data_IF_565895131491
#
_entry.id   IF_565895131491
#
_cell.length_a   1.000
_cell.length_b   1.000
_cell.length_c   1.000
_cell.angle_alpha   90.00
_cell.angle_beta   90.00
_cell.angle_gamma   90.00
#
_symmetry.space_group_name_H-M   'P 1'
#
loop_
_entity.id
_entity.type
_entity.pdbx_description
1 polymer ?
#
# COMPACT_ATOMS: atom_id res chain seq x y z
N UNK A 1 10.44 11.21 12.66
CA UNK A 1 10.58 11.99 13.52
C UNK A 1 11.35 11.71 15.22
N UNK A 2 12.77 12.10 14.99
CA UNK A 2 13.65 11.28 15.93
C UNK A 2 13.22 11.69 17.62
N UNK A 3 12.76 10.81 18.16
CA UNK A 3 12.43 10.78 19.69
C UNK A 3 13.62 10.67 20.28
N UNK A 4 14.03 10.85 21.33
CA UNK A 4 14.95 10.46 22.51
C UNK A 4 14.36 10.58 23.91
N UNK A 5 15.02 9.37 24.33
CA UNK A 5 14.80 9.51 25.89
C UNK A 5 15.73 10.11 26.72
N UNK A 6 14.90 10.85 27.37
CA UNK A 6 15.82 11.54 28.97
C UNK A 6 15.83 10.81 30.03
N UNK A 7 17.03 10.95 31.20
CA UNK A 7 16.66 10.45 32.56
C UNK A 7 17.38 11.13 33.40
N UNK A 8 16.72 11.67 34.19
CA UNK A 8 17.35 12.44 35.62
C UNK A 8 18.14 11.66 36.72
N UNK A 9 19.37 12.19 36.75
CA UNK A 9 20.31 11.84 37.73
C UNK A 9 20.01 11.65 38.82
N UNK A 10 18.81 12.27 39.72
CA UNK A 10 18.76 11.97 41.09
C UNK A 10 17.75 10.81 41.56
N UNK A 11 16.67 11.14 40.78
CA UNK A 11 15.75 10.13 41.18
C UNK A 11 15.36 8.56 39.92
N UNK A 12 16.28 8.96 38.84
CA UNK A 12 16.07 7.41 38.13
C UNK A 12 14.91 7.97 36.63
N UNK A 13 14.05 9.05 36.70
CA UNK A 13 12.56 8.61 35.74
C UNK A 13 13.50 8.81 34.62
N UNK A 14 12.50 8.58 33.34
CA UNK A 14 12.95 8.08 31.96
C UNK A 14 11.42 9.25 31.67
N UNK A 15 11.99 9.72 30.43
CA UNK A 15 11.11 10.23 29.78
C UNK A 15 11.56 10.54 28.25
N UNK A 16 10.45 10.69 27.16
CA UNK A 16 10.23 10.38 26.04
C UNK A 16 9.71 11.69 25.18
N UNK A 17 11.26 12.16 24.38
CA UNK A 17 11.01 13.92 24.00
C UNK A 17 11.28 13.64 22.77
N UNK A 18 9.94 14.29 21.64
CA UNK A 18 11.11 14.88 20.18
C UNK A 18 11.44 16.26 20.19
N UNK A 19 12.62 15.77 19.78
CA UNK A 19 13.24 17.06 18.96
C UNK A 19 14.09 16.92 18.03
N UNK A 20 14.45 18.09 17.35
CA UNK A 20 15.28 18.39 16.07
C UNK A 20 16.65 17.95 16.42
N UNK A 21 17.46 17.45 15.62
CA UNK A 21 18.79 16.80 15.51
C UNK A 21 19.39 17.87 16.08
N UNK A 22 19.51 19.10 15.72
CA UNK A 22 20.33 20.23 15.99
C UNK A 22 20.20 20.32 17.20
N UNK A 23 18.97 20.66 17.91
CA UNK A 23 18.03 21.12 19.77
C UNK A 23 17.77 19.81 20.27
N UNK A 24 18.57 18.42 20.04
CA UNK A 24 18.28 17.34 20.64
C UNK A 24 18.85 17.29 22.19
N UNK A 25 19.73 18.46 22.75
CA UNK A 25 20.51 18.51 24.06
C UNK A 25 19.90 20.06 24.53
N UNK A 26 19.69 20.72 24.03
CA UNK A 26 18.54 22.06 23.86
C UNK A 26 17.01 21.70 24.93
N UNK A 27 17.02 22.77 26.19
CA UNK A 27 15.54 22.52 26.98
C UNK A 27 15.22 21.61 26.80
N UNK A 28 16.03 20.43 27.65
CA UNK A 28 15.67 18.99 28.04
C UNK A 28 14.69 19.58 29.45
N UNK A 29 13.82 18.44 29.63
CA UNK A 29 12.78 18.29 30.61
C UNK A 29 13.45 18.59 31.84
N UNK A 30 12.46 19.34 32.75
CA UNK A 30 13.57 19.08 34.12
C UNK A 30 12.75 18.38 35.61
N UNK A 31 13.51 17.67 36.22
CA UNK A 31 12.71 17.02 37.31
C UNK A 31 13.57 17.41 38.24
N UNK A 32 14.52 17.18 39.03
CA UNK A 32 15.28 17.49 39.99
C UNK A 32 16.95 17.99 39.39
N UNK A 33 16.50 19.06 38.57
CA UNK A 33 17.78 19.66 37.66
C UNK A 33 16.98 19.35 36.25
N UNK A 34 18.12 19.93 35.16
CA UNK A 34 18.08 19.45 33.81
C UNK A 34 18.38 17.69 33.93
N UNK A 35 17.29 17.27 33.27
CA UNK A 35 17.62 15.61 32.51
C UNK A 35 18.57 15.97 31.70
N UNK A 36 19.13 14.17 31.60
CA UNK A 36 20.29 14.33 30.59
C UNK A 36 19.74 13.47 29.42
N UNK A 37 19.85 13.48 28.25
CA UNK A 37 19.42 12.18 26.93
C UNK A 37 20.52 11.39 27.33
N UNK A 38 19.78 9.85 27.04
CA UNK A 38 20.39 8.75 27.16
C UNK A 38 20.55 8.24 25.49
N UNK A 39 21.26 8.08 25.57
CA UNK A 39 21.61 6.74 24.72
C UNK A 39 21.14 5.28 24.69
N UNK A 40 20.17 4.74 23.93
CA UNK A 40 19.12 3.92 23.88
C UNK A 40 19.95 2.74 22.62
N UNK A 41 19.66 1.20 23.20
CA UNK A 41 20.22 0.59 22.34
C UNK A 41 19.30 0.88 20.85
N UNK A 42 19.33 0.21 20.07
CA UNK A 42 18.74 0.62 18.40
C UNK A 42 17.65 -0.23 19.01
N UNK A 43 16.86 -0.15 18.11
CA UNK A 43 15.24 -0.67 17.74
C UNK A 43 15.52 -2.02 16.82
N UNK A 44 15.90 -3.06 16.93
CA UNK A 44 16.33 -3.92 15.64
C UNK A 44 15.25 -4.98 15.49
N UNK A 45 14.61 -4.24 14.15
CA UNK A 45 13.44 -4.93 13.71
C UNK A 45 13.55 -6.20 13.10
N UNK A 46 14.11 -7.29 13.41
CA UNK A 46 14.25 -8.53 13.01
C UNK A 46 13.32 -8.82 11.67
N UNK A 47 13.58 -9.84 10.63
CA UNK A 47 13.23 -10.46 9.58
C UNK A 47 12.15 -11.23 9.59
N UNK A 48 11.38 -11.57 9.12
CA UNK A 48 9.90 -12.55 9.02
C UNK A 48 10.65 -13.46 9.41
N UNK A 49 10.09 -14.62 9.89
CA UNK A 49 11.00 -15.80 10.16
C UNK A 49 10.15 -17.42 9.11
N UNK A 50 11.15 -17.83 8.30
CA UNK A 50 11.28 -18.89 7.24
C UNK A 50 9.76 -19.44 7.90
N UNK A 51 8.95 -19.61 6.52
CA UNK A 51 7.94 -20.00 6.81
C UNK A 51 7.71 -20.90 4.92
N UNK A 52 7.13 -22.15 5.00
CA UNK A 52 6.74 -22.69 3.79
C UNK A 52 5.39 -21.73 3.17
N UNK A 53 5.54 -21.38 1.94
CA UNK A 53 4.45 -20.76 1.20
C UNK A 53 3.48 -21.47 1.00
N UNK A 54 2.13 -20.97 1.00
CA UNK A 54 0.64 -22.09 0.91
C UNK A 54 0.54 -22.34 -0.25
N UNK A 55 0.96 -20.91 -0.78
CA UNK A 55 0.82 -21.16 -2.59
C UNK A 55 1.04 -22.27 -3.69
N UNK A 56 2.52 -22.33 -3.02
CA UNK A 56 3.39 -23.06 -4.14
C UNK A 56 4.15 -24.27 -2.93
N UNK A 57 4.59 -24.23 -2.35
CA UNK A 57 5.33 -25.01 -0.99
C UNK A 57 6.58 -24.60 -0.88
N UNK A 58 6.82 -23.39 -1.62
CA UNK A 58 8.32 -22.89 -1.57
C UNK A 58 8.69 -22.31 0.00
N UNK A 59 9.67 -22.75 0.32
CA UNK A 59 10.37 -22.07 1.47
C UNK A 59 10.42 -20.78 1.15
N UNK A 60 10.09 -19.94 2.25
CA UNK A 60 10.07 -18.17 2.01
C UNK A 60 11.31 -17.48 3.06
N UNK A 61 11.98 -16.79 3.04
CA UNK A 61 12.60 -16.32 3.75
C UNK A 61 13.17 -14.85 4.04
N UNK A 62 11.96 -13.97 5.09
CA UNK A 62 12.23 -13.17 5.27
C UNK A 62 11.24 -12.06 4.52
N UNK A 63 11.58 -10.87 4.45
CA UNK A 63 10.65 -10.03 4.01
C UNK A 63 10.67 -9.80 2.24
N UNK A 64 11.75 -9.57 2.00
CA UNK A 64 11.91 -9.57 0.44
C UNK A 64 11.68 -10.82 -0.48
N UNK A 65 12.19 -12.53 0.27
CA UNK A 65 11.31 -13.42 -0.68
C UNK A 65 9.85 -13.59 -0.50
N UNK A 66 9.26 -13.24 0.59
CA UNK A 66 7.99 -12.58 0.62
C UNK A 66 7.71 -11.95 -0.42
N UNK A 67 7.97 -11.16 -0.71
CA UNK A 67 7.55 -10.01 -1.88
C UNK A 67 7.60 -10.70 -3.31
N UNK A 68 8.53 -11.53 -3.45
CA UNK A 68 8.65 -12.33 -4.98
C UNK A 68 8.27 -13.55 -4.75
N UNK A 69 8.02 -14.25 -3.68
CA UNK A 69 7.37 -15.25 -3.93
C UNK A 69 5.52 -14.86 -4.11
N UNK A 70 5.46 -13.76 -3.57
CA UNK A 70 3.14 -13.20 -4.60
C UNK A 70 3.88 -12.31 -5.69
N UNK A 71 4.91 -12.10 -5.79
CA UNK A 71 5.04 -11.61 -7.38
C UNK A 71 4.79 -12.54 -8.26
N UNK A 72 5.74 -14.15 -8.17
CA UNK A 72 5.74 -14.66 -8.88
C UNK A 72 4.38 -15.80 -9.16
N UNK A 73 3.83 -15.54 -8.15
CA UNK A 73 2.12 -16.03 -8.15
C UNK A 73 1.14 -15.33 -8.37
N UNK A 74 1.11 -14.32 -9.05
CA UNK A 74 0.71 -12.69 -9.17
C UNK A 74 -0.37 -12.55 -7.97
N UNK A 75 0.15 -12.90 -6.70
CA UNK A 75 -0.22 -12.08 -5.53
C UNK A 75 -0.13 -11.30 -5.07
N UNK A 76 -1.19 -10.36 -4.36
CA UNK A 76 -0.65 -9.00 -3.71
C UNK A 76 -0.84 -9.89 -2.06
N UNK A 77 -0.20 -8.91 -1.33
CA UNK A 77 -0.20 -8.97 0.37
C UNK A 77 -1.82 -9.12 0.73
N UNK A 78 -2.58 -9.38 1.65
CA UNK A 78 -3.52 -9.33 2.23
C UNK A 78 -3.79 -8.21 3.09
N UNK A 79 -4.16 -6.88 2.69
CA UNK A 79 -4.43 -5.65 3.76
C UNK A 79 -5.93 -5.42 4.31
N UNK A 80 -6.83 -6.99 4.44
CA UNK A 80 -7.93 -6.89 4.77
C UNK A 80 -9.25 -6.22 4.13
N UNK A 81 -10.46 -6.82 4.41
CA UNK A 81 -11.47 -6.95 4.27
C UNK A 81 -12.37 -5.68 3.19
N UNK A 82 -11.63 -4.36 3.92
CA UNK A 82 -12.17 -3.40 3.29
C UNK A 82 -11.17 -3.17 2.00
N UNK A 83 -9.80 -2.92 2.34
CA UNK A 83 -9.43 -2.46 0.99
C UNK A 83 -9.44 -3.93 -0.44
N UNK A 84 -9.43 -4.96 0.04
CA UNK A 84 -9.66 -5.87 -0.78
C UNK A 84 -11.15 -5.91 -1.22
N UNK A 85 -12.21 -5.31 -1.00
CA UNK A 85 -13.12 -4.63 -1.84
C UNK A 85 -13.46 -3.63 -2.35
N UNK A 86 -12.56 -2.68 -2.09
CA UNK A 86 -12.22 -1.71 -2.85
C UNK A 86 -11.56 -1.78 -4.26
N UNK A 87 -10.74 -3.07 -3.97
CA UNK A 87 -9.61 -3.26 -4.69
C UNK A 87 -10.49 -3.90 -6.46
N UNK A 88 -11.41 -4.92 -5.65
CA UNK A 88 -12.39 -5.77 -6.30
C UNK A 88 -13.17 -4.63 -7.27
N UNK A 89 -13.68 -3.67 -6.50
CA UNK A 89 -14.92 -2.43 -6.74
C UNK A 89 -13.95 -1.78 -7.94
N UNK A 90 -12.86 -1.44 -7.61
CA UNK A 90 -11.86 -1.04 -8.88
C UNK A 90 -11.81 -1.95 -10.19
N UNK A 91 -11.14 -3.25 -9.98
CA UNK A 91 -10.85 -4.10 -10.92
C UNK A 91 -12.42 -4.22 -12.33
N UNK A 92 -13.21 -4.53 -10.99
CA UNK A 92 -14.53 -4.39 -11.70
C UNK A 92 -14.79 -3.25 -13.20
N UNK A 93 -14.93 -2.12 -12.22
CA UNK A 93 -15.15 -0.72 -12.90
C UNK A 93 -14.23 -0.69 -14.12
N UNK A 94 -12.89 -1.05 -14.31
CA UNK A 94 -11.44 -0.83 -15.05
C UNK A 94 -12.22 -1.90 -16.20
N UNK A 95 -12.69 -3.11 -15.93
CA UNK A 95 -13.01 -3.78 -16.68
C UNK A 95 -14.39 -3.81 -17.56
N UNK A 96 -15.19 -3.24 -17.22
CA UNK A 96 -16.59 -2.99 -17.52
C UNK A 96 -16.25 -1.82 -18.53
N UNK A 97 -14.82 -0.48 -18.30
CA UNK A 97 -14.89 0.50 -19.16
C UNK A 97 -14.13 -0.02 -20.14
N UNK A 98 -13.68 -0.99 -20.00
CA UNK A 98 -12.47 -1.76 -21.46
C UNK A 98 -13.53 -2.66 -22.19
N UNK A 99 -14.65 -3.13 -21.36
CA UNK A 99 -15.37 -3.71 -22.40
C UNK A 99 -16.46 -2.98 -22.88
N UNK A 100 -16.59 -1.93 -22.37
CA UNK A 100 -17.59 -0.59 -23.07
C UNK A 100 -16.76 0.07 -24.11
N UNK A 101 -15.61 0.14 -23.92
CA UNK A 101 -14.90 0.91 -25.70
C UNK A 101 -14.95 -0.30 -26.34
N UNK A 102 -14.72 -1.62 -26.01
CA UNK A 102 -14.26 -2.49 -26.70
C UNK A 102 -16.19 -2.81 -28.07
N UNK A 103 -17.14 -2.80 -27.22
CA UNK A 103 -18.45 -2.58 -27.40
C UNK A 103 -18.61 -1.42 -28.56
N UNK A 104 -18.46 -0.20 -28.07
CA UNK A 104 -18.47 0.95 -28.63
C UNK A 104 -17.79 0.64 -30.21
N UNK A 105 -16.69 0.50 -30.08
CA UNK A 105 -15.74 -0.02 -31.49
C UNK A 105 -16.62 -0.69 -32.55
N UNK A 106 -16.71 -2.52 -32.12
CA UNK A 106 -17.77 -3.13 -32.32
C UNK A 106 -19.14 -2.65 -33.00
N UNK A 107 -19.41 -1.96 -32.52
CA UNK A 107 -20.80 -1.35 -33.23
C UNK A 107 -20.71 -0.12 -34.04
N UNK A 108 -19.12 0.48 -33.97
CA UNK A 108 -19.30 1.16 -34.92
C UNK A 108 -18.53 0.71 -36.51
N UNK A 109 -17.88 -0.63 -36.05
CA UNK A 109 -17.11 -1.43 -37.28
C UNK A 109 -18.42 -2.19 -37.86
N UNK A 110 -18.97 -2.74 -37.13
CA UNK A 110 -20.44 -3.48 -37.79
C UNK A 110 -21.24 -2.33 -38.69
N UNK A 111 -21.64 -0.85 -37.80
CA UNK A 111 -22.35 -0.52 -39.07
C UNK A 111 -21.67 0.07 -40.14
N UNK A 112 -20.21 -0.01 -39.56
CA UNK A 112 -19.91 0.67 -41.05
C UNK A 112 -19.89 -0.44 -42.59
N UNK A 113 -19.30 -1.57 -42.17
CA UNK A 113 -19.81 -3.02 -43.06
C UNK A 113 -20.82 -3.31 -43.15
N UNK A 114 -22.00 -2.34 -42.81
CA UNK A 114 -23.20 -2.32 -43.20
C UNK A 114 -23.61 -2.27 -44.95
N UNK A 115 -24.54 -2.73 -45.27
CA UNK A 115 -25.01 -1.90 -46.91
C UNK A 115 -25.82 -0.73 -46.38
N UNK A 116 -25.95 0.30 -47.33
CA UNK A 116 -26.33 1.56 -47.48
C UNK A 116 -28.02 1.37 -47.04
N UNK A 117 -28.42 0.54 -47.69
CA UNK A 117 -29.78 0.41 -47.65
C UNK A 117 -30.30 0.08 -45.68
N UNK A 118 -29.01 -0.94 -45.44
CA UNK A 118 -29.24 -1.37 -43.97
C UNK A 118 -29.31 -0.14 -43.15
N UNK A 119 -28.21 0.76 -43.62
CA UNK A 119 -27.91 1.86 -42.56
C UNK A 119 -28.72 3.10 -42.77
N UNK A 120 -29.64 3.47 -43.59
CA UNK A 120 -30.89 4.36 -43.93
C UNK A 120 -32.05 3.43 -43.55
N UNK A 121 -32.00 2.34 -43.08
CA UNK A 121 -33.07 1.63 -42.43
C UNK A 121 -33.03 2.06 -41.28
N UNK A 122 -31.96 1.87 -40.40
CA UNK A 122 -31.47 2.13 -38.96
C UNK A 122 -31.51 3.79 -38.74
N UNK A 123 -31.13 4.41 -39.91
CA UNK A 123 -31.53 6.06 -39.36
C UNK A 123 -33.10 6.57 -39.67
N UNK A 124 -33.99 5.86 -40.59
CA UNK A 124 -35.40 6.17 -40.47
C UNK A 124 -36.45 5.48 -39.56
N UNK A 125 -35.44 4.70 -38.52
CA UNK A 125 -36.34 4.19 -37.30
C UNK A 125 -36.21 4.82 -36.09
N UNK A 126 -34.90 5.81 -36.55
CA UNK A 126 -34.52 6.89 -35.47
C UNK A 126 -35.40 8.23 -35.56
N UNK A 127 -36.25 8.26 -36.38
CA UNK A 127 -37.20 9.35 -36.58
C UNK A 127 -38.72 9.33 -35.94
#
# INVERSE_FOLDING_TARGET
MPMYTVRCHACGKYDTIFRRIAERDANLPQCHGAMHRIIEAPTVQADLPGYQSPIDGHWVEGRRQRTEDLRRNHCRPWEGMAAEKQEAHRRAAEADKAYGAAVESAIVDTYRNMSPAKQRALEGLAS
#
